data_IF_438293348797
#
_entry.id   IF_438293348797
#
_cell.length_a   1.000
_cell.length_b   1.000
_cell.length_c   1.000
_cell.angle_alpha   90.00
_cell.angle_beta   90.00
_cell.angle_gamma   90.00
#
_symmetry.space_group_name_H-M   'P 1'
#
loop_
_entity.id
_entity.type
_entity.pdbx_description
1 polymer ?
#
# COMPACT_ATOMS: atom_id res chain seq x y z
N UNK A 1 20.78 9.75 -7.59
CA UNK A 1 21.24 8.64 -6.92
C UNK A 1 19.67 8.52 -5.91
N UNK A 2 19.60 8.99 -4.80
CA UNK A 2 18.46 8.80 -3.86
C UNK A 2 17.09 9.01 -4.34
N UNK A 3 16.64 9.55 -5.61
CA UNK A 3 15.09 9.14 -6.52
C UNK A 3 15.08 8.24 -6.76
N UNK A 4 16.06 7.69 -7.35
CA UNK A 4 15.79 6.07 -8.05
C UNK A 4 16.00 5.19 -6.71
N UNK A 5 16.78 5.13 -6.27
CA UNK A 5 16.70 3.72 -4.93
C UNK A 5 15.62 4.22 -3.64
N UNK A 6 15.07 5.25 -3.75
CA UNK A 6 13.72 5.48 -2.87
C UNK A 6 12.62 5.45 -3.53
N UNK A 7 12.56 5.49 -4.98
CA UNK A 7 11.10 5.36 -6.16
C UNK A 7 10.91 4.16 -6.23
N UNK A 8 12.14 3.54 -6.99
CA UNK A 8 12.22 2.18 -7.33
C UNK A 8 11.73 1.15 -6.38
N UNK A 9 12.82 0.32 -6.06
CA UNK A 9 12.00 -0.31 -4.26
C UNK A 9 10.90 -0.56 -4.06
N UNK A 10 10.20 0.92 -3.63
CA UNK A 10 9.21 0.66 -2.63
C UNK A 10 8.08 0.68 -3.46
N UNK A 11 8.00 1.58 -4.58
CA UNK A 11 6.77 1.16 -5.45
C UNK A 11 6.51 -0.36 -6.03
N UNK A 12 8.27 -0.56 -6.56
CA UNK A 12 7.45 -2.48 -6.58
C UNK A 12 7.35 -3.31 -5.73
N UNK A 13 7.90 -3.42 -4.39
CA UNK A 13 7.31 -3.87 -3.05
C UNK A 13 5.78 -3.77 -2.68
N UNK A 14 5.46 -2.43 -2.94
CA UNK A 14 3.76 -1.77 -2.56
C UNK A 14 2.72 -2.44 -3.60
N UNK A 15 3.69 -2.90 -5.37
CA UNK A 15 2.55 -3.42 -6.24
C UNK A 15 2.72 -4.59 -5.71
N UNK A 16 3.66 -5.73 -5.31
CA UNK A 16 3.01 -6.80 -5.19
C UNK A 16 2.44 -6.79 -3.85
N UNK A 17 2.62 -6.38 -2.87
CA UNK A 17 2.11 -6.57 -1.53
C UNK A 17 0.44 -5.98 -2.14
N UNK A 18 0.22 -5.29 -2.85
CA UNK A 18 -1.12 -4.95 -3.31
C UNK A 18 -1.92 -6.06 -4.37
N UNK A 19 -1.01 -6.13 -5.16
CA UNK A 19 -1.60 -7.56 -6.03
C UNK A 19 -1.56 -8.99 -5.23
N UNK A 20 -1.13 -8.86 -4.31
CA UNK A 20 -1.09 -10.26 -3.37
C UNK A 20 -2.10 -10.25 -1.95
N UNK A 21 -2.28 -9.23 -1.83
CA UNK A 21 -3.42 -8.81 -0.85
C UNK A 21 -4.90 -9.49 -1.77
N UNK A 22 -4.91 -8.67 -2.76
CA UNK A 22 -5.90 -8.88 -3.96
C UNK A 22 -6.07 -9.96 -4.14
N UNK A 23 -5.25 -10.83 -4.65
CA UNK A 23 -5.11 -12.40 -4.81
C UNK A 23 -5.37 -13.30 -3.45
N UNK A 24 -5.21 -12.71 -2.03
CA UNK A 24 -4.97 -13.12 -0.85
C UNK A 24 -7.12 -12.90 -0.80
N UNK A 25 -7.33 -12.22 -0.83
CA UNK A 25 -9.30 -11.72 -0.75
C UNK A 25 -9.76 -11.37 -1.99
N UNK A 26 -10.26 -12.67 -2.51
CA UNK A 26 -10.63 -12.60 -4.19
C UNK A 26 -12.29 -11.62 -4.00
N UNK A 27 -12.40 -11.24 -3.15
CA UNK A 27 -13.80 -10.52 -2.81
C UNK A 27 -13.84 -8.93 -3.37
N UNK A 28 -11.87 -8.48 -2.48
CA UNK A 28 -11.67 -7.54 -2.86
C UNK A 28 -10.83 -7.26 -4.30
N UNK A 29 -10.26 -8.24 -4.56
CA UNK A 29 -10.26 -8.19 -6.22
C UNK A 29 -11.30 -8.49 -7.13
N UNK A 30 -12.56 -9.11 -6.85
CA UNK A 30 -13.50 -8.69 -7.84
C UNK A 30 -14.26 -7.25 -7.67
N UNK A 31 -13.92 -6.83 -6.73
CA UNK A 31 -14.65 -5.52 -6.25
C UNK A 31 -13.93 -3.77 -6.89
N UNK A 32 -12.33 -4.58 -6.84
CA UNK A 32 -11.58 -3.36 -7.95
C UNK A 32 -11.91 -3.63 -9.44
N UNK A 33 -11.98 -4.98 -9.40
CA UNK A 33 -12.18 -5.23 -11.32
C UNK A 33 -13.39 -4.63 -11.52
N UNK A 34 -14.39 -4.62 -10.65
CA UNK A 34 -15.67 -4.49 -10.99
C UNK A 34 -15.59 -2.23 -11.12
N UNK A 35 -15.26 -2.34 -10.20
CA UNK A 35 -14.99 -0.59 -10.48
C UNK A 35 -14.38 -0.14 -11.58
N UNK A 36 -13.11 -0.33 -11.94
CA UNK A 36 -12.57 -0.39 -13.23
C UNK A 36 -13.31 -0.98 -14.39
N UNK A 37 -14.44 -1.94 -14.24
CA UNK A 37 -15.14 -2.12 -15.62
C UNK A 37 -16.36 -1.55 -15.86
N UNK A 38 -16.83 -0.86 -14.35
CA UNK A 38 -17.71 0.46 -14.53
C UNK A 38 -17.31 1.77 -14.79
N UNK A 39 -16.26 2.14 -14.60
CA UNK A 39 -15.31 3.52 -14.71
C UNK A 39 -14.92 3.22 -16.04
N UNK A 40 -13.94 2.42 -16.65
CA UNK A 40 -13.79 2.60 -17.44
C UNK A 40 -14.01 1.79 -18.87
N UNK A 41 -14.62 0.72 -18.60
CA UNK A 41 -14.93 0.02 -19.90
C UNK A 41 -13.60 -1.00 -19.85
N UNK A 42 -14.23 -2.07 -20.75
CA UNK A 42 -13.81 -3.45 -21.09
C UNK A 42 -12.86 -3.03 -22.53
N UNK A 43 -13.13 -2.01 -23.20
CA UNK A 43 -12.54 -1.48 -24.68
C UNK A 43 -11.46 -0.45 -24.59
N UNK A 44 -10.88 -0.41 -23.37
CA UNK A 44 -10.12 0.13 -23.52
C UNK A 44 -9.06 0.25 -22.74
N UNK A 45 -7.82 0.46 -21.98
CA UNK A 45 -7.02 0.32 -20.80
C UNK A 45 -7.49 1.17 -20.16
N UNK A 46 -6.71 1.49 -18.90
CA UNK A 46 -7.31 2.58 -17.81
C UNK A 46 -6.25 3.75 -18.13
N UNK A 47 -6.01 4.93 -18.13
CA UNK A 47 -5.54 5.93 -18.22
C UNK A 47 -5.01 6.60 -16.73
N UNK A 48 -4.20 7.73 -17.06
CA UNK A 48 -4.56 8.43 -15.55
C UNK A 48 -5.59 8.87 -15.48
N UNK A 49 -6.37 10.12 -16.26
CA UNK A 49 -7.38 10.51 -15.99
C UNK A 49 -8.65 9.92 -15.10
N UNK A 50 -8.40 8.20 -15.01
CA UNK A 50 -9.34 7.32 -14.51
C UNK A 50 -9.38 7.75 -13.07
N UNK A 51 -8.09 7.68 -12.36
CA UNK A 51 -7.65 7.37 -11.44
C UNK A 51 -8.45 8.07 -10.07
N UNK A 52 -8.76 9.41 -10.82
CA UNK A 52 -9.85 9.75 -9.68
C UNK A 52 -10.82 9.34 -9.23
N UNK A 53 -11.29 8.41 -10.15
CA UNK A 53 -12.61 7.98 -10.24
C UNK A 53 -12.37 6.47 -9.67
N UNK A 54 -11.58 6.23 -9.21
CA UNK A 54 -11.21 4.82 -8.70
C UNK A 54 -11.36 4.53 -7.04
N UNK A 55 -12.85 4.93 -6.47
CA UNK A 55 -11.88 5.51 -4.94
C UNK A 55 -11.78 4.13 -4.21
N UNK A 56 -12.41 2.70 -4.59
CA UNK A 56 -11.96 1.50 -3.79
C UNK A 56 -11.07 1.15 -3.88
N UNK A 57 -10.27 1.34 -5.83
CA UNK A 57 -8.70 1.02 -5.60
C UNK A 57 -8.10 1.63 -4.69
N UNK A 58 -8.44 3.19 -4.39
CA UNK A 58 -7.54 3.80 -3.44
C UNK A 58 -7.58 3.65 -2.06
N UNK A 59 -8.88 2.66 -1.76
CA UNK A 59 -9.19 2.04 -0.29
C UNK A 59 -8.08 0.73 0.01
N UNK A 60 -7.53 0.24 -1.61
CA UNK A 60 -6.72 -1.12 -1.32
C UNK A 60 -5.77 -0.67 -1.11
N UNK A 61 -5.04 0.48 -1.97
CA UNK A 61 -3.58 0.81 -2.00
C UNK A 61 -3.58 1.65 -0.32
N UNK A 62 -4.41 2.31 0.18
CA UNK A 62 -4.84 2.54 1.47
C UNK A 62 -4.54 1.47 2.28
N UNK A 63 -4.91 0.71 2.30
CA UNK A 63 -5.08 -0.44 3.03
C UNK A 63 -3.55 -1.67 3.18
N UNK A 64 -3.22 -1.74 1.90
CA UNK A 64 -1.94 -2.15 1.37
C UNK A 64 -1.05 -1.66 2.15
N UNK A 65 -0.20 0.01 2.41
CA UNK A 65 0.61 0.88 2.84
C UNK A 65 0.45 0.79 4.43
N UNK A 66 -1.17 0.58 4.95
CA UNK A 66 -1.09 0.08 6.10
C UNK A 66 -0.31 -1.12 6.93
N UNK A 67 -0.48 -2.21 6.25
CA UNK A 67 -0.18 -3.09 6.65
C UNK A 67 1.27 -3.27 6.12
N UNK A 68 1.57 -2.95 4.94
CA UNK A 68 2.59 -3.35 4.71
C UNK A 68 3.54 -2.30 3.86
N UNK A 69 3.75 -1.37 4.94
CA UNK A 69 4.85 -0.21 4.29
C UNK A 69 6.06 -0.82 4.38
N UNK A 70 6.36 -0.28 2.94
CA UNK A 70 7.73 -0.45 2.62
C UNK A 70 9.21 -0.10 3.41
N UNK A 71 9.16 1.04 4.21
CA UNK A 71 9.98 0.87 4.94
C UNK A 71 9.35 0.79 6.52
N UNK A 72 9.26 -0.09 7.20
CA UNK A 72 8.82 -0.36 8.63
C UNK A 72 8.92 0.41 9.57
N UNK A 73 10.46 0.96 9.56
CA UNK A 73 11.02 1.68 10.15
C UNK A 73 11.73 2.79 9.71
N UNK A 74 10.70 4.58 10.57
CA UNK A 74 11.65 5.96 10.15
C UNK A 74 12.66 5.94 10.65
N UNK A 75 14.10 6.32 9.94
CA UNK A 75 15.16 6.71 10.90
C UNK A 75 15.44 7.82 11.28
N UNK A 76 15.17 8.37 12.09
CA UNK A 76 15.56 10.18 12.69
C UNK A 76 16.84 10.50 13.57
N UNK A 77 17.36 11.35 13.95
CA UNK A 77 18.54 11.80 15.02
C UNK A 77 17.80 12.94 15.29
N UNK A 78 18.37 13.13 17.08
CA UNK A 78 17.81 14.31 17.48
C UNK A 78 18.78 15.40 17.22
N UNK A 79 18.34 16.34 17.01
CA UNK A 79 19.28 17.59 16.78
C UNK A 79 19.55 18.15 17.99
N UNK A 80 18.76 18.46 19.02
CA UNK A 80 19.46 18.60 20.49
C UNK A 80 18.62 17.75 21.48
N UNK A 81 18.93 18.21 22.68
CA UNK A 81 18.43 17.76 23.98
C UNK A 81 16.67 18.15 23.98
N UNK A 82 16.03 16.65 24.11
CA UNK A 82 14.60 16.93 24.07
C UNK A 82 13.97 16.03 25.04
N UNK A 83 12.94 15.95 25.60
CA UNK A 83 11.60 14.83 26.16
C UNK A 83 10.91 14.81 25.23
N UNK A 84 10.70 13.00 25.73
CA UNK A 84 9.93 12.54 24.81
C UNK A 84 8.93 11.66 25.81
N UNK A 85 7.48 11.92 25.77
CA UNK A 85 6.85 11.27 26.79
C UNK A 85 7.86 11.34 28.53
N UNK A 86 7.90 12.49 28.99
CA UNK A 86 8.32 12.47 30.19
C UNK A 86 9.98 11.75 30.51
N UNK A 87 10.37 10.95 29.04
CA UNK A 87 11.94 10.91 29.02
C UNK A 87 12.78 11.74 28.58
N UNK A 88 13.89 11.88 29.23
CA UNK A 88 14.95 12.48 28.81
C UNK A 88 15.78 11.96 27.38
N UNK A 89 15.55 12.31 26.46
CA UNK A 89 16.26 12.17 25.00
C UNK A 89 17.77 12.89 24.63
N UNK A 90 19.03 12.38 24.74
CA UNK A 90 20.09 13.27 24.44
C UNK A 90 20.11 13.94 23.12
N UNK A 91 20.83 14.74 22.23
CA UNK A 91 21.19 14.92 21.55
C UNK A 91 22.60 13.97 20.46
N UNK A 92 22.11 13.74 19.48
CA UNK A 92 22.91 12.72 18.31
C UNK A 92 21.53 11.55 18.88
N UNK A 93 21.01 11.29 19.33
CA UNK A 93 20.33 10.10 19.84
C UNK A 93 19.92 9.65 18.37
N UNK A 94 19.24 8.29 17.83
CA UNK A 94 19.00 7.80 16.85
C UNK A 94 17.29 7.28 17.47
N UNK A 95 16.38 7.62 16.48
CA UNK A 95 15.28 7.74 16.78
C UNK A 95 14.22 6.68 15.52
N UNK A 96 13.53 5.83 16.04
CA UNK A 96 12.86 4.83 15.31
C UNK A 96 11.36 4.84 14.91
N UNK A 97 10.81 5.30 14.49
CA UNK A 97 9.07 5.50 14.10
C UNK A 97 8.78 3.98 13.62
N UNK A 98 8.25 3.42 14.48
CA UNK A 98 8.13 2.17 14.26
C UNK A 98 6.53 2.25 13.75
N UNK A 99 6.32 2.67 12.16
CA UNK A 99 5.54 2.20 11.42
C UNK A 99 4.69 1.13 10.78
N UNK A 100 5.47 0.30 10.76
CA UNK A 100 4.55 -1.37 10.71
C UNK A 100 4.06 -1.66 11.87
N UNK A 101 4.25 -1.42 13.35
CA UNK A 101 3.70 -1.39 14.27
C UNK A 101 2.63 -0.74 14.70
N UNK A 102 2.62 0.67 14.45
CA UNK A 102 1.43 1.68 14.45
C UNK A 102 0.38 1.13 13.23
N UNK A 103 0.50 1.15 12.01
CA UNK A 103 -0.20 0.27 11.40
C UNK A 103 -0.88 -0.77 11.67
N UNK A 104 -0.68 -1.76 12.93
CA UNK A 104 -0.88 -2.76 13.75
C UNK A 104 -1.50 -3.06 15.12
N UNK A 105 -1.71 -1.09 15.41
CA UNK A 105 -1.75 -1.22 16.60
C UNK A 105 -3.13 -1.20 16.96
N UNK A 106 -4.06 -2.28 17.75
CA UNK A 106 -5.04 -2.62 18.38
C UNK A 106 -5.89 -1.62 18.88
N UNK A 107 -5.66 -0.45 19.55
CA UNK A 107 -6.24 0.72 19.92
C UNK A 107 -6.42 1.53 18.81
N UNK A 108 -5.60 1.69 17.65
CA UNK A 108 -5.90 2.22 16.73
C UNK A 108 -7.02 1.62 15.39
N UNK A 109 -6.19 0.33 15.15
CA UNK A 109 -7.19 0.08 14.02
C UNK A 109 -7.87 -1.15 14.87
N UNK A 110 -9.32 -1.36 14.38
CA UNK A 110 -10.20 -2.68 14.57
C UNK A 110 -9.91 -3.68 13.98
N UNK A 111 -9.75 -4.93 14.13
CA UNK A 111 -9.41 -6.00 13.19
C UNK A 111 -7.88 -5.59 12.93
N UNK A 112 -6.76 -5.08 13.66
CA UNK A 112 -5.84 -4.52 12.79
C UNK A 112 -4.73 -5.20 11.81
N UNK A 113 -4.61 -6.66 12.41
CA UNK A 113 -3.72 -7.18 11.32
C UNK A 113 -4.50 -7.81 10.09
N UNK A 114 -5.72 -7.81 10.16
CA UNK A 114 -7.04 -7.95 8.76
C UNK A 114 -6.51 -6.94 7.65
N UNK A 115 -6.23 -7.49 6.20
CA UNK A 115 -7.00 -6.45 5.13
C UNK A 115 -7.24 -6.83 4.79
N UNK A 116 -8.58 -5.00 5.30
CA UNK A 116 -10.04 -4.56 5.42
C UNK A 116 -10.09 -3.65 4.17
N UNK A 117 -9.73 -3.40 3.44
CA UNK A 117 -9.71 -1.95 2.38
C UNK A 117 -11.24 -0.66 3.02
N UNK A 118 -12.45 -1.84 2.79
CA UNK A 118 -13.31 -1.19 3.56
C UNK A 118 -13.26 -0.31 4.25
N UNK A 119 -12.33 -0.22 5.59
CA UNK A 119 -12.27 0.83 6.73
C UNK A 119 -11.77 2.14 5.70
N UNK A 120 -11.41 2.28 4.58
CA UNK A 120 -11.20 3.84 4.07
C UNK A 120 -11.98 4.54 3.38
N UNK A 121 -12.73 3.11 2.83
CA UNK A 121 -14.61 3.70 2.31
C UNK A 121 -15.44 4.97 2.81
N UNK A 122 -15.33 5.77 1.82
CA UNK A 122 -16.23 6.54 2.20
C UNK A 122 -17.49 6.72 2.41
N UNK A 123 -18.58 7.39 2.90
CA UNK A 123 -18.60 7.84 3.81
C UNK A 123 -18.52 7.04 5.38
N UNK A 124 -18.64 5.72 5.45
CA UNK A 124 -18.99 4.81 6.45
C UNK A 124 -17.88 3.99 7.20
N UNK A 125 -16.64 4.26 6.73
CA UNK A 125 -15.80 3.63 6.80
C UNK A 125 -14.89 4.11 7.90
N UNK A 126 -14.58 3.69 8.51
CA UNK A 126 -13.71 3.93 10.60
C UNK A 126 -12.78 4.99 10.00
N UNK A 127 -12.10 4.78 8.87
CA UNK A 127 -10.70 5.37 8.65
C UNK A 127 -10.66 6.44 6.69
N UNK A 128 -11.69 6.72 6.75
CA UNK A 128 -12.32 7.63 5.61
C UNK A 128 -11.81 8.72 5.47
N UNK A 129 -11.64 9.69 6.69
CA UNK A 129 -10.55 10.91 6.59
C UNK A 129 -9.07 10.53 6.65
N UNK A 130 -8.97 9.55 6.99
CA UNK A 130 -7.40 9.05 6.99
C UNK A 130 -6.81 9.69 5.22
N UNK A 131 -6.04 10.59 5.44
CA UNK A 131 -4.95 11.20 4.19
C UNK A 131 -3.37 10.50 4.02
N UNK A 132 -2.91 10.59 2.84
CA UNK A 132 -1.08 10.40 2.74
C UNK A 132 -0.41 11.62 3.17
N UNK A 133 -0.98 12.72 4.06
CA UNK A 133 0.01 13.96 4.53
C UNK A 133 0.33 13.89 5.64
N UNK A 134 0.26 13.17 6.48
CA UNK A 134 0.95 12.56 7.68
C UNK A 134 0.18 13.70 8.99
N UNK A 135 -0.66 13.67 8.85
CA UNK A 135 -1.45 14.92 9.40
C UNK A 135 -2.07 13.89 11.19
N UNK A 136 -2.42 12.61 10.74
CA UNK A 136 -2.73 11.03 11.05
C UNK A 136 -1.75 10.78 11.96
N UNK A 137 -1.68 10.36 12.94
CA UNK A 137 -0.46 9.52 13.47
C UNK A 137 -0.49 8.14 13.56
N UNK A 138 -1.83 7.65 13.13
CA UNK A 138 -2.10 6.51 13.36
C UNK A 138 -2.52 5.81 11.62
N UNK A 139 -1.28 6.44 11.00
CA UNK A 139 -1.27 6.12 9.27
C UNK A 139 -0.22 7.08 8.66
N UNK A 140 1.06 6.31 9.12
CA UNK A 140 2.32 7.72 8.65
C UNK A 140 3.20 6.48 7.13
N UNK A 141 2.48 5.93 6.16
CA UNK A 141 3.25 5.37 5.26
C UNK A 141 4.17 6.20 4.19
N UNK A 142 3.88 7.56 4.47
CA UNK A 142 5.16 8.68 3.83
C UNK A 142 5.76 9.09 5.03
N UNK A 143 5.73 8.97 6.09
CA UNK A 143 6.02 9.37 7.15
C UNK A 143 5.71 11.23 7.35
N UNK A 144 5.78 11.92 8.07
CA UNK A 144 5.73 13.16 8.94
C UNK A 144 6.52 13.99 8.60
N UNK A 145 6.16 15.21 9.16
CA UNK A 145 6.96 17.09 9.42
C UNK A 145 7.88 16.93 8.75
N UNK A 146 9.35 17.72 8.81
CA UNK A 146 10.06 17.71 8.05
C UNK A 146 10.75 16.89 7.19
N UNK A 147 10.53 15.92 7.30
CA UNK A 147 11.20 14.66 6.66
C UNK A 147 10.06 13.42 6.04
N UNK A 148 8.91 13.97 5.86
CA UNK A 148 8.01 13.38 4.92
C UNK A 148 8.58 13.12 3.50
N UNK A 149 7.91 12.20 3.26
CA UNK A 149 8.49 11.53 1.60
C UNK A 149 8.27 12.28 0.76
N UNK A 150 9.33 13.34 0.03
CA UNK A 150 9.04 14.03 -0.92
C UNK A 150 8.87 13.56 -2.28
N UNK A 151 8.78 12.59 -2.16
CA UNK A 151 8.65 11.73 -3.75
C UNK A 151 6.86 10.80 -3.49
N UNK A 152 5.82 11.60 -2.77
CA UNK A 152 4.89 10.74 -2.27
C UNK A 152 4.11 10.55 -3.46
N UNK A 153 3.86 11.88 -4.28
CA UNK A 153 2.85 11.92 -5.08
C UNK A 153 3.05 11.25 -6.08
N UNK A 154 4.39 11.27 -6.75
CA UNK A 154 5.03 10.49 -7.73
C UNK A 154 4.32 9.41 -7.71
N UNK A 155 5.06 8.37 -6.37
CA UNK A 155 5.03 7.18 -5.44
C UNK A 155 3.82 7.07 -5.90
N UNK A 156 2.55 7.64 -5.68
CA UNK A 156 1.54 6.77 -5.49
C UNK A 156 1.24 6.97 -6.86
N UNK A 157 1.49 7.96 -7.50
CA UNK A 157 0.65 7.75 -9.29
C UNK A 157 1.16 6.61 -9.94
N UNK A 158 2.54 6.28 -9.74
CA UNK A 158 2.92 4.93 -10.27
C UNK A 158 2.88 3.77 -9.89
N UNK A 159 2.30 3.52 -7.95
CA UNK A 159 1.65 2.64 -7.58
C UNK A 159 0.09 2.52 -8.00
N UNK A 160 -0.50 3.15 -8.46
CA UNK A 160 -2.31 3.28 -8.42
C UNK A 160 -2.07 3.08 -9.90
N UNK A 161 -1.68 3.89 -10.79
CA UNK A 161 -1.72 3.49 -12.39
C UNK A 161 -1.31 2.12 -12.24
N UNK A 162 -0.60 1.33 -11.94
CA UNK A 162 0.41 -0.05 -12.09
C UNK A 162 -0.63 -0.93 -11.51
N UNK A 163 -1.02 -0.73 -10.37
CA UNK A 163 -2.36 -1.57 -9.78
C UNK A 163 -3.61 -1.47 -10.66
N UNK A 164 -4.05 -0.35 -11.03
CA UNK A 164 -5.03 -0.53 -11.94
C UNK A 164 -4.91 -1.14 -12.75
N UNK A 165 -3.64 -0.47 -13.51
CA UNK A 165 -3.58 -2.04 -15.10
C UNK A 165 -3.65 -3.37 -14.96
N UNK A 166 -2.90 -3.56 -13.75
CA UNK A 166 -2.53 -4.69 -13.72
C UNK A 166 -3.95 -5.51 -13.10
N UNK A 167 -4.76 -5.07 -12.42
CA UNK A 167 -6.11 -5.45 -12.11
C UNK A 167 -7.33 -5.41 -13.59
N UNK A 168 -7.16 -4.59 -14.31
CA UNK A 168 -7.93 -3.77 -15.15
C UNK A 168 -7.74 -5.14 -16.34
N UNK A 169 -6.50 -5.04 -17.11
CA UNK A 169 -6.10 -6.22 -18.12
C UNK A 169 -6.12 -7.40 -17.55
N UNK A 170 -5.89 -7.85 -16.78
CA UNK A 170 -6.39 -9.57 -16.33
C UNK A 170 -6.75 -10.07 -15.31
N UNK A 171 -7.47 -11.34 -16.12
CA UNK A 171 -7.59 -12.10 -14.46
C UNK A 171 -6.76 -12.67 -14.31
N UNK A 172 -6.10 -13.10 -12.41
CA UNK A 172 -5.22 -13.34 -11.70
C UNK A 172 -6.05 -15.13 -11.24
N UNK A 173 -4.63 -16.08 -11.31
CA UNK A 173 -4.64 -16.89 -11.01
C UNK A 173 -3.83 -17.11 -9.99
N UNK A 174 -3.52 -18.06 -8.66
CA UNK A 174 -2.38 -18.70 -8.55
C UNK A 174 -2.37 -19.91 -9.10
N UNK A 175 -1.16 -20.59 -9.33
CA UNK A 175 -0.17 -21.55 -9.62
C UNK A 175 -0.84 -22.70 -9.70
N UNK A 176 -0.95 -24.02 -10.32
CA UNK A 176 -1.15 -25.20 -10.03
C UNK A 176 -2.58 -25.55 -8.66
N UNK A 177 -3.44 -24.24 -9.23
CA UNK A 177 -4.38 -24.70 -8.01
C UNK A 177 -4.27 -24.67 -6.54
N UNK A 178 -3.36 -23.90 -6.54
CA UNK A 178 -3.07 -23.22 -4.97
C UNK A 178 -4.42 -22.15 -4.49
N UNK A 179 -4.65 -22.54 -3.09
CA UNK A 179 -5.70 -21.58 -2.42
C UNK A 179 -5.19 -20.59 -1.93
N UNK A 180 -5.73 -18.88 -2.12
CA UNK A 180 -5.70 -18.19 -1.10
C UNK A 180 -5.25 -18.19 0.04
N UNK A 181 -5.78 -18.83 0.81
CA UNK A 181 -5.38 -19.23 2.12
C UNK A 181 -4.22 -19.92 1.92
N UNK A 182 -2.98 -20.37 1.21
CA UNK A 182 -2.01 -21.16 1.36
C UNK A 182 -0.72 -20.06 0.86
N UNK A 183 -0.92 -18.82 0.66
CA UNK A 183 -0.43 -18.08 0.15
C UNK A 183 0.34 -17.80 1.52
N UNK A 184 2.25 -17.56 1.47
CA UNK A 184 2.75 -17.32 1.97
C UNK A 184 2.42 -15.90 2.36
N UNK A 185 2.03 -15.21 3.56
CA UNK A 185 1.97 -13.45 3.60
C UNK A 185 3.20 -13.17 4.47
N UNK A 186 3.96 -13.13 4.46
CA UNK A 186 5.28 -13.05 5.72
C UNK A 186 6.40 -12.38 4.67
N UNK A 187 6.48 -11.45 5.28
CA UNK A 187 7.86 -10.14 5.03
C UNK A 187 9.15 -10.46 5.50
N UNK A 188 10.22 -9.68 4.98
CA UNK A 188 11.72 -9.95 5.48
C UNK A 188 11.84 -8.74 5.84
N UNK A 189 12.57 -8.96 6.69
CA UNK A 189 13.05 -7.92 8.20
C UNK A 189 14.32 -7.19 7.24
N UNK A 190 13.70 -6.02 7.02
CA UNK A 190 15.38 -4.87 6.62
C UNK A 190 15.22 -3.79 6.58
N UNK A 191 16.37 -2.93 6.07
CA UNK A 191 16.03 -1.30 5.38
C UNK A 191 14.08 -1.27 4.71
N UNK A 192 14.00 -2.03 3.69
CA UNK A 192 12.41 -2.59 3.49
C UNK A 192 12.13 -3.85 3.56
N UNK A 193 10.76 -3.46 3.67
CA UNK A 193 9.86 -4.95 4.09
C UNK A 193 9.02 -5.70 3.29
N UNK A 194 10.08 -6.21 2.19
CA UNK A 194 9.13 -7.32 1.01
C UNK A 194 8.89 -8.46 1.33
N UNK A 195 8.12 -9.15 0.09
CA UNK A 195 7.23 -10.25 0.75
C UNK A 195 8.49 -11.49 1.13
N UNK A 196 8.26 -12.54 1.62
CA UNK A 196 9.42 -13.43 2.44
C UNK A 196 9.26 -14.33 0.92
N UNK A 197 7.84 -14.63 0.01
CA UNK A 197 7.95 -15.45 -0.48
C UNK A 197 7.93 -14.61 -2.32
N UNK A 198 7.91 -14.43 -3.33
CA UNK A 198 7.75 -14.26 -4.38
C UNK A 198 6.16 -14.22 -4.68
N UNK A 199 5.35 -13.21 -5.25
CA UNK A 199 4.38 -13.40 -5.91
C UNK A 199 3.99 -14.34 -7.14
N UNK A 200 4.01 -15.59 -7.31
CA UNK A 200 3.62 -16.31 -8.71
C UNK A 200 2.36 -15.87 -8.72
N UNK A 201 1.51 -15.45 -9.96
CA UNK A 201 0.51 -15.27 -10.53
C UNK A 201 0.33 -15.12 -12.22
N UNK A 202 -0.79 -16.22 -12.46
CA UNK A 202 -1.22 -16.47 -13.96
C UNK A 202 -1.79 -15.34 -14.38
N UNK A 203 -1.49 -14.99 -15.41
CA UNK A 203 -2.02 -13.91 -16.00
C UNK A 203 -3.17 -14.55 -17.17
N UNK A 204 -4.82 -14.24 -17.51
CA UNK A 204 -5.17 -13.92 -18.34
C UNK A 204 -6.25 -13.07 -18.90
N UNK A 205 -5.84 -12.68 -20.08
CA UNK A 205 -6.36 -11.22 -20.98
C UNK A 205 -7.77 -11.19 -20.21
N UNK A 206 -8.12 -9.86 -19.74
CA UNK A 206 -9.53 -8.96 -19.62
C UNK A 206 -10.20 -8.32 -20.37
N UNK A 207 -9.27 -7.67 -21.08
CA UNK A 207 -9.93 -6.49 -21.98
C UNK A 207 -10.45 -6.99 -23.45
N UNK A 208 -11.04 -6.26 -24.24
CA UNK A 208 -11.53 -7.20 -25.27
C UNK A 208 -10.68 -5.63 -26.69
N UNK A 209 -10.38 -4.97 -25.95
CA UNK A 209 -9.03 -4.18 -26.88
C UNK A 209 -7.38 -5.12 -27.03
N UNK A 210 -6.79 -4.66 -27.59
CA UNK A 210 -5.50 -5.13 -27.84
C UNK A 210 -5.03 -4.76 -26.38
N UNK A 211 -3.67 -5.37 -25.99
CA UNK A 211 -2.34 -4.28 -24.80
C UNK A 211 -1.67 -3.58 -25.10
N UNK A 212 -1.70 -3.69 -27.26
CA UNK A 212 -0.52 -2.93 -27.56
C UNK A 212 -1.21 -2.44 -29.32
#
# INVERSE_FOLDING_TARGET
MDVMFGGTETVASAIEWAMAEMMHSPDDLRRVQQELADVVGLDRNVSESDLDRLPFLRCVIKETLRLHPPIPLLLHETADDCVVAGYSVPRGSRVMVNVWAIGRHRASWKDADAFRPSRFAAPEGEAAGLDFKGGCFEFLPFGSGRRSCPGMALGLYALELAVAQLAHAFNWSLPDGMKPSEMDMGDIFGLTAPRATRLYAVPTPRLNCPLY
#
